data_IF_215439963886
#
_entry.id   IF_215439963886
#
_cell.length_a   1.000
_cell.length_b   1.000
_cell.length_c   1.000
_cell.angle_alpha   90.00
_cell.angle_beta   90.00
_cell.angle_gamma   90.00
#
_symmetry.space_group_name_H-M   'P 1'
#
loop_
_entity.id
_entity.type
_entity.pdbx_description
1 polymer ?
#
# COMPACT_ATOMS: atom_id res chain seq x y z
N UNK A 1 41.77 25.27 -50.81
CA UNK A 1 40.76 25.29 -49.83
C UNK A 1 39.87 24.79 -49.21
N UNK A 2 40.04 24.29 -47.75
CA UNK A 2 39.36 23.21 -47.60
C UNK A 2 38.17 23.05 -46.67
N UNK A 3 37.17 23.00 -47.30
CA UNK A 3 35.73 22.62 -46.33
C UNK A 3 35.17 21.73 -46.96
N UNK A 4 35.97 19.95 -46.03
CA UNK A 4 34.69 18.85 -46.47
C UNK A 4 34.83 17.81 -45.31
N UNK A 5 35.63 18.41 -43.95
CA UNK A 5 35.07 17.50 -42.72
C UNK A 5 34.38 18.25 -41.81
N UNK A 6 33.08 18.33 -41.83
CA UNK A 6 32.25 18.65 -40.44
C UNK A 6 31.18 18.62 -40.59
N UNK A 7 30.86 16.67 -41.01
CA UNK A 7 29.65 16.00 -40.86
C UNK A 7 29.83 14.30 -39.78
N UNK A 8 30.75 14.39 -39.00
CA UNK A 8 30.91 13.52 -38.71
C UNK A 8 30.55 13.59 -37.05
N UNK A 9 29.54 13.53 -36.42
CA UNK A 9 29.32 14.01 -35.12
C UNK A 9 27.89 13.91 -34.23
N UNK A 10 27.41 12.96 -35.25
CA UNK A 10 25.77 12.88 -34.52
C UNK A 10 25.04 11.17 -34.96
N UNK A 11 26.07 10.40 -34.37
CA UNK A 11 25.36 9.61 -34.68
C UNK A 11 25.20 8.50 -33.20
N UNK A 12 25.49 9.24 -32.20
CA UNK A 12 25.72 8.62 -30.59
C UNK A 12 24.45 7.35 -30.42
N UNK A 13 24.67 6.16 -30.59
CA UNK A 13 23.70 5.32 -30.18
C UNK A 13 22.32 5.40 -29.00
N UNK A 14 21.43 4.84 -30.13
CA UNK A 14 20.00 4.15 -29.14
C UNK A 14 20.47 3.03 -29.16
N UNK A 15 20.68 3.07 -27.96
CA UNK A 15 20.93 1.32 -27.38
C UNK A 15 19.94 0.74 -26.32
N UNK A 16 18.77 0.64 -27.25
CA UNK A 16 17.83 -0.22 -27.26
C UNK A 16 17.50 -1.76 -26.41
N UNK A 17 18.19 -1.32 -25.43
CA UNK A 17 18.25 -2.30 -24.37
C UNK A 17 16.50 -2.80 -24.49
N UNK A 18 16.12 -3.24 -25.19
CA UNK A 18 14.83 -4.50 -25.51
C UNK A 18 15.65 -5.94 -24.65
N UNK A 19 15.49 -5.96 -23.60
CA UNK A 19 15.98 -7.32 -23.25
C UNK A 19 14.18 -8.37 -23.27
N UNK A 20 13.88 -8.90 -24.08
CA UNK A 20 12.65 -9.85 -24.54
C UNK A 20 12.46 -10.69 -23.21
N UNK A 21 11.37 -10.96 -22.62
CA UNK A 21 11.24 -12.36 -22.09
C UNK A 21 11.74 -12.51 -20.72
N UNK A 22 11.27 -12.23 -19.58
CA UNK A 22 11.09 -12.74 -18.19
C UNK A 22 9.76 -13.03 -17.51
N UNK A 23 8.76 -14.07 -18.19
CA UNK A 23 7.64 -14.95 -17.64
C UNK A 23 6.67 -14.21 -17.64
N UNK A 24 5.62 -13.93 -17.56
CA UNK A 24 4.08 -14.00 -17.59
C UNK A 24 3.66 -14.99 -16.35
N UNK A 25 4.46 -14.25 -15.03
CA UNK A 25 3.25 -15.31 -14.17
C UNK A 25 2.21 -13.98 -13.88
N UNK A 26 1.30 -14.18 -13.95
CA UNK A 26 -0.24 -13.94 -13.19
C UNK A 26 -0.27 -12.47 -12.35
N UNK A 27 0.31 -11.39 -13.32
CA UNK A 27 0.33 -9.70 -12.55
C UNK A 27 -1.14 -9.16 -13.77
N UNK A 28 -2.13 -9.83 -13.48
CA UNK A 28 -3.35 -8.74 -13.65
C UNK A 28 -3.71 -8.51 -13.10
N UNK A 29 -3.91 -6.41 -13.20
CA UNK A 29 -4.04 -5.71 -12.37
C UNK A 29 -6.11 -5.65 -12.84
N UNK A 30 -6.93 -6.54 -12.20
CA UNK A 30 -8.04 -6.12 -12.77
C UNK A 30 -8.60 -4.66 -12.08
N UNK A 31 -8.53 -3.55 -12.91
CA UNK A 31 -9.58 -2.51 -12.61
C UNK A 31 -10.81 -2.78 -13.24
N UNK A 32 -11.61 -3.52 -12.07
CA UNK A 32 -13.07 -3.26 -11.86
C UNK A 32 -13.58 -2.02 -11.66
N UNK A 33 -13.67 -1.11 -12.91
CA UNK A 33 -13.97 -0.19 -13.21
C UNK A 33 -15.50 -0.25 -12.68
N UNK A 34 -16.36 0.02 -11.85
CA UNK A 34 -17.74 -0.35 -11.57
C UNK A 34 -17.78 1.51 -10.52
N UNK A 35 -18.23 2.00 -11.42
CA UNK A 35 -18.86 3.34 -11.00
C UNK A 35 -18.73 4.07 -9.39
N UNK A 36 -17.42 4.92 -9.04
CA UNK A 36 -17.43 5.29 -7.87
C UNK A 36 -15.86 4.84 -7.20
N UNK A 37 -15.40 3.17 -7.37
CA UNK A 37 -14.32 2.87 -6.48
C UNK A 37 -13.37 2.27 -7.02
N UNK A 38 -12.00 2.77 -6.85
CA UNK A 38 -10.57 2.41 -7.60
C UNK A 38 -10.31 1.23 -6.44
N UNK A 39 -10.83 0.05 -6.32
CA UNK A 39 -9.99 -1.39 -5.59
C UNK A 39 -9.18 -1.72 -6.01
N UNK A 40 -8.10 -1.27 -5.66
CA UNK A 40 -6.76 -2.00 -4.96
C UNK A 40 -6.47 -2.98 -4.15
N UNK A 41 -6.18 -4.05 -5.50
CA UNK A 41 -6.15 -5.51 -4.32
C UNK A 41 -4.65 -6.38 -5.06
N UNK A 42 -4.16 -6.37 -4.04
CA UNK A 42 -2.28 -6.83 -4.86
C UNK A 42 -1.73 -7.60 -3.43
N UNK A 43 -0.98 -8.45 -3.83
CA UNK A 43 -0.56 -10.08 -3.69
C UNK A 43 0.31 -9.89 -2.15
N UNK A 44 0.77 -11.00 -1.56
CA UNK A 44 0.89 -12.24 -0.41
C UNK A 44 1.93 -12.06 0.62
N UNK A 45 1.91 -11.26 2.23
CA UNK A 45 2.73 -11.44 3.18
C UNK A 45 2.90 -12.56 3.64
N UNK A 46 4.43 -12.99 3.67
CA UNK A 46 5.01 -14.35 4.05
C UNK A 46 4.56 -14.49 5.54
N UNK A 47 4.39 -15.84 6.07
CA UNK A 47 3.99 -16.08 7.69
C UNK A 47 4.91 -16.41 8.19
N UNK A 48 4.63 -15.63 9.78
CA UNK A 48 5.59 -16.59 10.92
C UNK A 48 4.59 -17.14 11.94
N UNK A 49 5.29 -17.80 12.57
CA UNK A 49 4.19 -18.71 13.56
C UNK A 49 3.49 -18.07 14.06
N UNK A 50 3.95 -16.60 14.42
CA UNK A 50 3.59 -15.47 15.50
C UNK A 50 2.71 -14.54 14.55
N UNK A 51 1.93 -15.08 13.30
CA UNK A 51 0.72 -14.29 12.51
C UNK A 51 -0.45 -14.66 13.39
N UNK A 52 -1.37 -13.08 13.55
CA UNK A 52 -2.57 -13.60 13.35
C UNK A 52 -3.41 -14.38 12.81
N UNK A 53 -3.17 -13.88 11.41
CA UNK A 53 -3.57 -14.46 10.11
C UNK A 53 -3.00 -15.27 8.97
N UNK A 54 -3.40 -16.11 8.40
CA UNK A 54 -1.91 -16.40 7.34
C UNK A 54 -1.78 -15.05 6.33
N UNK A 55 -3.12 -14.39 5.85
CA UNK A 55 -3.04 -13.70 4.90
C UNK A 55 -3.78 -12.26 5.74
N UNK A 56 -3.23 -11.45 4.93
CA UNK A 56 -4.22 -10.12 4.98
C UNK A 56 -3.47 -8.74 4.15
N UNK A 57 -4.25 -8.16 3.66
CA UNK A 57 -4.00 -7.63 2.14
C UNK A 57 -5.48 -5.93 3.09
N UNK A 58 -4.71 -4.90 2.43
CA UNK A 58 -4.95 -3.58 2.19
C UNK A 58 -6.15 -3.12 0.87
N UNK A 59 -6.79 -2.14 1.57
CA UNK A 59 -7.90 -1.68 0.43
C UNK A 59 -7.75 -0.57 0.98
N UNK A 60 -7.96 0.41 -0.39
CA UNK A 60 -8.32 2.41 -0.38
C UNK A 60 -9.11 2.47 -1.40
N UNK A 61 -9.71 3.46 -0.75
CA UNK A 61 -10.59 4.48 -1.21
C UNK A 61 -10.74 5.29 -0.99
N UNK A 62 -11.58 6.47 -1.88
CA UNK A 62 -11.05 8.19 -2.01
C UNK A 62 -12.49 8.39 -1.83
N UNK A 63 -13.06 9.39 -0.70
CA UNK A 63 -14.67 10.17 -0.77
C UNK A 63 -13.88 11.52 -1.13
N UNK A 64 -13.88 11.55 -2.18
CA UNK A 64 -13.87 13.04 -2.70
C UNK A 64 -15.39 14.09 -2.52
N UNK A 65 -16.28 13.44 -1.74
CA UNK A 65 -17.61 14.44 -1.59
C UNK A 65 -17.31 15.69 -1.68
N UNK A 66 -16.38 15.97 -0.43
CA UNK A 66 -16.04 17.27 0.06
C UNK A 66 -15.51 18.12 -1.03
N UNK A 67 -15.04 17.68 -2.12
CA UNK A 67 -14.40 18.57 -2.98
C UNK A 67 -12.88 17.91 -2.85
N UNK A 68 -11.98 18.65 -3.88
CA UNK A 68 -10.81 18.22 -4.48
C UNK A 68 -9.93 18.77 -3.43
N UNK A 69 -9.87 19.23 -2.39
CA UNK A 69 -9.30 19.64 -1.19
C UNK A 69 -9.65 19.06 0.02
N UNK A 70 -10.34 18.19 -0.09
CA UNK A 70 -11.28 17.53 1.12
C UNK A 70 -11.37 16.06 0.78
N UNK A 71 -10.54 15.82 0.39
CA UNK A 71 -10.77 13.94 0.43
C UNK A 71 -10.30 13.41 1.46
N UNK A 72 -11.64 12.25 1.62
CA UNK A 72 -11.29 11.19 2.69
C UNK A 72 -10.55 10.26 1.98
N UNK A 73 -9.72 9.71 3.00
CA UNK A 73 -9.28 8.42 2.58
C UNK A 73 -9.51 7.68 3.64
N UNK A 74 -9.99 6.03 2.63
CA UNK A 74 -10.77 4.87 3.48
C UNK A 74 -10.03 3.62 2.85
N UNK A 75 -9.17 3.20 4.46
CA UNK A 75 -8.26 2.22 4.49
C UNK A 75 -8.98 1.14 5.15
N UNK A 76 -9.33 0.26 4.23
CA UNK A 76 -10.05 -1.24 4.63
C UNK A 76 -8.75 -1.92 4.70
N UNK A 77 -9.29 -3.43 5.30
CA UNK A 77 -8.66 -4.59 5.69
C UNK A 77 -9.28 -5.69 5.23
N UNK A 78 -8.72 -6.62 4.49
CA UNK A 78 -8.95 -7.98 4.40
C UNK A 78 -8.23 -9.07 5.09
N UNK A 79 -8.83 -10.02 5.87
CA UNK A 79 -7.88 -10.94 6.32
C UNK A 79 -8.63 -12.35 6.60
N UNK A 80 -7.54 -13.15 6.08
CA UNK A 80 -8.33 -14.61 5.53
C UNK A 80 -7.33 -15.66 7.06
N UNK A 81 -7.90 -17.12 6.57
CA UNK A 81 -7.53 -18.31 7.65
C UNK A 81 -7.11 -17.56 8.82
N UNK A 82 -7.64 -17.26 9.66
CA UNK A 82 -7.23 -17.14 11.19
C UNK A 82 -6.88 -17.90 11.89
N UNK A 83 -5.48 -17.74 12.41
CA UNK A 83 -4.58 -18.51 13.24
C UNK A 83 -5.30 -19.05 14.60
N UNK A 84 -5.49 -17.94 15.21
CA UNK A 84 -5.70 -17.33 16.41
C UNK A 84 -7.05 -16.66 16.89
N UNK A 85 -8.10 -17.86 16.99
CA UNK A 85 -9.47 -17.47 16.94
C UNK A 85 -9.99 -16.69 18.00
N UNK A 86 -10.75 -16.27 18.23
CA UNK A 86 -11.54 -15.46 19.15
C UNK A 86 -10.70 -14.60 20.21
N UNK A 87 -9.85 -13.69 19.47
CA UNK A 87 -9.15 -12.19 20.56
C UNK A 87 -9.77 -10.91 20.04
N UNK A 88 -9.53 -9.73 20.92
CA UNK A 88 -9.81 -8.70 20.24
C UNK A 88 -8.59 -8.55 19.34
N UNK A 89 -8.75 -7.81 18.26
CA UNK A 89 -7.48 -6.96 17.72
C UNK A 89 -7.53 -5.58 17.07
N UNK A 90 -6.49 -5.20 17.64
CA UNK A 90 -6.50 -3.51 17.25
C UNK A 90 -5.96 -3.71 15.62
N UNK A 91 -6.58 -2.81 14.73
CA UNK A 91 -6.60 -2.77 13.31
C UNK A 91 -5.55 -0.71 13.31
N UNK A 92 -4.49 -1.02 12.77
CA UNK A 92 -3.49 -0.16 12.08
C UNK A 92 -3.50 0.21 10.69
N UNK A 93 -3.54 1.37 10.38
CA UNK A 93 -2.77 1.74 9.27
C UNK A 93 -1.50 2.55 9.65
N UNK A 94 -0.24 2.14 8.87
CA UNK A 94 0.65 2.96 9.15
C UNK A 94 1.09 3.66 8.24
N UNK A 95 1.05 4.76 7.70
CA UNK A 95 1.67 5.96 6.59
C UNK A 95 3.03 6.24 7.02
N UNK A 96 4.09 5.64 6.01
CA UNK A 96 5.20 5.97 6.20
C UNK A 96 5.94 7.10 5.18
N UNK A 97 6.23 8.58 5.29
CA UNK A 97 6.66 9.33 4.92
C UNK A 97 8.01 8.95 3.25
N UNK A 98 7.72 8.70 2.38
CA UNK A 98 9.20 8.66 1.36
C UNK A 98 9.94 9.62 0.82
N UNK A 99 10.93 10.04 0.31
CA UNK A 99 11.46 11.23 -0.11
C UNK A 99 11.72 11.43 -1.85
N UNK A 100 11.08 9.80 -2.26
CA UNK A 100 11.02 10.01 -4.02
C UNK A 100 9.38 8.97 -3.90
N UNK A 101 8.63 9.64 -4.40
CA UNK A 101 7.32 9.27 -4.75
C UNK A 101 7.48 7.68 -5.64
N UNK A 102 8.36 7.09 -6.21
CA UNK A 102 8.36 6.21 -7.29
C UNK A 102 9.59 5.38 -6.62
N UNK A 103 9.93 5.59 -5.52
CA UNK A 103 10.99 4.78 -4.23
C UNK A 103 10.40 4.01 -3.22
N UNK A 104 9.45 3.21 -2.94
CA UNK A 104 9.03 2.78 -1.97
C UNK A 104 10.17 2.51 -1.07
N UNK A 105 11.05 2.34 -1.37
CA UNK A 105 12.71 2.18 -0.35
C UNK A 105 13.08 3.44 0.59
N UNK A 106 12.78 4.64 0.01
CA UNK A 106 13.11 6.07 0.07
C UNK A 106 12.67 6.69 1.49
N UNK A 107 12.25 5.69 2.89
CA UNK A 107 11.42 5.65 3.98
C UNK A 107 12.86 7.19 4.70
N UNK A 108 11.37 8.00 5.05
CA UNK A 108 12.04 9.60 5.85
C UNK A 108 11.21 9.08 7.20
N UNK A 109 12.05 9.41 8.17
CA UNK A 109 11.35 9.93 9.69
C UNK A 109 10.40 8.01 10.08
N UNK A 110 9.63 8.78 10.88
CA UNK A 110 8.34 7.54 11.57
C UNK A 110 7.27 7.41 10.86
N UNK A 111 6.78 6.37 10.63
CA UNK A 111 5.05 6.30 10.51
C UNK A 111 4.40 7.01 11.48
N UNK A 112 3.17 7.33 10.75
CA UNK A 112 2.36 7.82 11.02
C UNK A 112 1.14 6.66 11.22
N UNK A 113 0.93 6.46 12.73
CA UNK A 113 -0.13 5.21 12.96
C UNK A 113 -1.76 5.70 13.38
N UNK A 114 -2.67 5.56 12.70
CA UNK A 114 -3.92 5.58 13.10
C UNK A 114 -4.70 4.46 12.98
N UNK A 115 -5.48 3.77 14.34
CA UNK A 115 -6.35 3.33 14.92
C UNK A 115 -7.67 2.99 14.83
N UNK A 116 -8.20 2.25 14.36
CA UNK A 116 -9.27 2.22 15.00
C UNK A 116 -9.51 2.23 16.42
N UNK A 117 -10.93 3.28 16.66
CA UNK A 117 -11.36 3.43 17.90
C UNK A 117 -11.64 2.28 18.76
N UNK A 118 -11.94 1.31 18.06
CA UNK A 118 -12.56 0.37 18.75
C UNK A 118 -11.49 -1.45 18.48
N UNK A 119 -11.62 -2.17 19.09
CA UNK A 119 -11.14 -3.61 19.13
C UNK A 119 -12.00 -4.17 18.36
N UNK A 120 -11.66 -5.30 17.20
CA UNK A 120 -12.61 -6.02 16.51
C UNK A 120 -12.45 -7.30 17.02
N UNK A 121 -13.50 -8.26 17.10
CA UNK A 121 -13.55 -9.42 17.73
C UNK A 121 -13.73 -10.57 16.58
N UNK A 122 -14.35 -9.79 15.09
CA UNK A 122 -14.20 -10.76 14.12
C UNK A 122 -13.55 -9.58 13.18
N UNK A 123 -13.03 -11.03 12.27
CA UNK A 123 -12.06 -10.83 10.99
C UNK A 123 -13.08 -10.76 9.84
N UNK A 124 -14.26 -10.68 9.87
CA UNK A 124 -14.82 -11.16 8.33
C UNK A 124 -15.86 -9.98 8.35
N UNK A 125 -15.84 -8.41 9.22
CA UNK A 125 -16.11 -7.23 9.30
C UNK A 125 -15.63 -6.26 9.99
N UNK A 126 -14.11 -6.13 9.44
CA UNK A 126 -13.02 -4.97 9.61
C UNK A 126 -13.82 -3.54 8.98
N UNK A 127 -14.15 -2.47 10.36
CA UNK A 127 -14.47 -1.22 9.04
C UNK A 127 -12.96 -0.63 8.96
N UNK A 128 -13.32 0.08 7.98
CA UNK A 128 -12.08 1.20 6.97
C UNK A 128 -11.78 2.20 8.24
N UNK A 129 -10.65 2.06 7.84
CA UNK A 129 -10.31 3.62 8.91
C UNK A 129 -9.77 4.63 7.78
N UNK A 130 -10.77 5.51 8.54
CA UNK A 130 -11.10 7.30 7.36
C UNK A 130 -9.94 7.93 7.96
N UNK A 131 -9.21 8.40 6.85
CA UNK A 131 -8.08 9.52 7.24
C UNK A 131 -8.44 10.45 6.43
N UNK A 132 -8.29 11.83 7.41
CA UNK A 132 -8.80 13.33 6.99
C UNK A 132 -7.26 13.98 6.54
N UNK A 133 -7.10 14.82 5.48
CA UNK A 133 -5.92 15.58 4.71
C UNK A 133 -5.21 15.73 5.40
N UNK A 134 -5.52 16.31 6.79
CA UNK A 134 -4.63 16.97 7.66
C UNK A 134 -4.01 15.56 8.90
N UNK A 135 -4.28 14.57 8.25
CA UNK A 135 -3.52 13.67 9.45
C UNK A 135 -2.76 12.95 7.95
N UNK A 136 -2.55 12.93 6.87
CA UNK A 136 -1.54 12.53 5.96
C UNK A 136 -0.29 13.13 5.96
N UNK A 137 1.15 12.77 5.91
CA UNK A 137 2.13 13.06 5.72
C UNK A 137 2.02 14.58 4.33
N UNK A 138 2.76 15.37 4.92
CA UNK A 138 3.09 16.53 3.81
C UNK A 138 4.12 16.15 2.43
N UNK A 139 4.16 15.06 2.53
CA UNK A 139 5.38 14.47 1.38
C UNK A 139 4.42 13.02 0.68
N UNK A 140 5.24 12.51 -0.30
CA UNK A 140 4.57 11.29 -0.47
C UNK A 140 4.92 10.01 1.06
N UNK A 141 3.93 9.53 0.49
CA UNK A 141 3.83 8.28 1.52
C UNK A 141 3.24 7.19 1.10
N UNK A 142 3.89 5.68 1.55
CA UNK A 142 3.93 4.51 1.17
C UNK A 142 2.98 4.02 2.62
N UNK A 143 1.84 3.37 2.43
CA UNK A 143 1.26 2.30 3.56
C UNK A 143 0.53 0.88 3.73
N UNK A 144 0.42 1.15 5.02
CA UNK A 144 0.29 -0.97 4.93
C UNK A 144 -1.17 -0.40 6.18
N UNK A 145 -1.43 -2.18 6.23
CA UNK A 145 -2.30 -2.08 7.20
C UNK A 145 -1.79 -3.15 7.88
N UNK A 146 -2.02 -3.07 9.83
CA UNK A 146 -1.67 -4.14 10.95
C UNK A 146 -2.80 -4.55 11.24
N UNK A 147 -2.75 -5.64 11.92
CA UNK A 147 -3.59 -6.39 12.48
C UNK A 147 -3.16 -7.07 13.87
N UNK A 148 -2.72 -6.70 15.12
CA UNK A 148 -2.33 -7.35 15.94
C UNK A 148 -3.44 -7.66 17.20
N UNK A 149 -3.06 -8.54 17.96
CA UNK A 149 -4.09 -8.94 19.06
C UNK A 149 -3.98 -7.89 20.31
N UNK A 150 -5.29 -7.55 20.85
CA UNK A 150 -4.90 -6.04 21.45
C UNK A 150 -4.30 -6.36 23.20
N UNK A 151 -3.71 -5.13 23.77
CA UNK A 151 -2.78 -5.32 24.85
C UNK A 151 -3.86 -6.63 26.02
N UNK A 152 -2.65 -7.22 26.44
CA UNK A 152 -3.32 -7.91 27.74
C UNK A 152 -3.88 -9.50 27.38
N UNK A 153 -3.77 -9.66 25.80
CA UNK A 153 -3.99 -11.00 25.07
C UNK A 153 -2.79 -11.78 24.87
N UNK A 154 -2.66 -13.13 25.36
CA UNK A 154 -2.14 -13.58 25.16
C UNK A 154 -2.24 -15.47 24.35
N UNK A 155 -1.58 -15.69 23.35
CA UNK A 155 -0.23 -15.32 23.34
C UNK A 155 -0.50 -14.10 22.21
N UNK A 156 0.30 -13.25 22.19
CA UNK A 156 0.44 -12.25 21.16
C UNK A 156 0.39 -12.66 19.75
N UNK A 157 -0.30 -12.20 19.07
CA UNK A 157 0.84 -12.16 17.64
C UNK A 157 0.00 -10.86 16.79
N UNK A 158 0.87 -10.60 15.59
CA UNK A 158 0.32 -9.60 14.79
C UNK A 158 0.80 -9.90 13.28
N UNK A 159 -0.38 -9.86 11.92
CA UNK A 159 -0.07 -9.70 10.65
C UNK A 159 -0.19 -8.39 10.02
N UNK A 160 0.66 -8.07 9.25
CA UNK A 160 0.79 -6.91 8.45
C UNK A 160 0.33 -6.98 6.82
N UNK A 161 -0.34 -6.63 6.06
CA UNK A 161 -0.08 -6.44 4.59
C UNK A 161 1.13 -6.17 4.21
N UNK A 162 1.51 -6.16 2.99
CA UNK A 162 2.91 -5.53 2.08
C UNK A 162 2.37 -3.61 2.67
N UNK A 163 3.71 -3.66 1.96
CA UNK A 163 3.63 -1.82 1.68
C UNK A 163 3.22 -1.74 0.41
N UNK A 164 1.82 -0.78 0.14
CA UNK A 164 1.43 -0.08 -0.84
C UNK A 164 1.91 1.22 -1.14
N UNK A 165 1.74 1.77 -2.59
CA UNK A 165 2.06 2.85 -2.74
C UNK A 165 0.68 3.59 -2.52
N UNK A 166 0.89 5.08 -1.98
CA UNK A 166 -0.07 5.90 -2.30
C UNK A 166 -0.65 6.70 -3.87
N UNK A 167 -2.41 6.83 -3.28
CA UNK A 167 -2.49 7.55 -4.96
C UNK A 167 -2.39 8.55 -4.89
N UNK A 168 -1.88 9.09 -6.06
CA UNK A 168 -0.59 10.31 -6.21
C UNK A 168 -2.26 11.61 -5.63
N UNK A 169 -2.45 12.31 -4.87
CA UNK A 169 -3.22 13.01 -4.43
C UNK A 169 -3.05 14.67 -5.08
#
# INVERSE_FOLDING_TARGET
MNKFYLLLATMLFFVSCSTDDTILTEEQNILTANDTEASYQMRLGKNSDDSCFNFVSGTLSIDMSGGLNNQVLNFGLKAIDLNKPNKPYVVEVHLQPIDDCEDLNSDIGSPTIIALPNVITSATNIPAIEVNPSQLPSVCFKWKVVIHTAKGYYPSCSSSSDWYDAPVL
#
